data_IF_391274134077
#
_entry.id   IF_391274134077
#
_cell.length_a   1.000
_cell.length_b   1.000
_cell.length_c   1.000
_cell.angle_alpha   90.00
_cell.angle_beta   90.00
_cell.angle_gamma   90.00
#
_symmetry.space_group_name_H-M   'P 1'
#
loop_
_entity.id
_entity.type
_entity.pdbx_description
1 polymer ?
#
# COMPACT_ATOMS: atom_id res chain seq x y z
N UNK A 1 -105.36 -62.24 100.04
CA UNK A 1 -104.02 -62.54 100.37
C UNK A 1 -103.80 -64.53 99.35
N UNK A 2 -103.27 -64.54 98.61
CA UNK A 2 -102.36 -63.42 97.38
C UNK A 2 -102.04 -64.08 96.43
N UNK A 3 -102.70 -63.39 95.68
CA UNK A 3 -103.06 -63.60 94.28
C UNK A 3 -102.17 -64.34 93.15
N UNK A 4 -101.42 -64.57 93.86
CA UNK A 4 -100.23 -65.63 92.69
C UNK A 4 -100.02 -67.00 92.56
N UNK A 5 -101.01 -67.66 93.50
CA UNK A 5 -101.15 -69.24 93.62
C UNK A 5 -101.51 -69.70 92.53
N UNK A 6 -102.27 -69.29 91.40
CA UNK A 6 -102.95 -69.50 90.19
C UNK A 6 -102.12 -69.74 88.63
N UNK A 7 -100.82 -68.81 88.77
CA UNK A 7 -99.80 -68.59 88.23
C UNK A 7 -98.86 -70.17 88.23
N UNK A 8 -98.51 -70.34 89.39
CA UNK A 8 -98.00 -71.63 89.97
C UNK A 8 -98.20 -72.72 89.37
N UNK A 9 -99.95 -73.25 89.44
CA UNK A 9 -100.43 -74.55 89.32
C UNK A 9 -100.72 -74.36 87.12
N UNK A 10 -100.40 -73.45 86.75
CA UNK A 10 -100.50 -73.43 85.58
C UNK A 10 -99.00 -73.66 85.01
N UNK A 11 -98.45 -72.99 85.39
CA UNK A 11 -96.24 -73.03 85.10
C UNK A 11 -96.11 -74.34 85.54
N UNK A 12 -96.48 -75.00 86.48
CA UNK A 12 -96.19 -76.65 87.05
C UNK A 12 -96.71 -77.17 86.26
N UNK A 13 -98.01 -77.42 85.20
CA UNK A 13 -98.46 -78.40 84.36
C UNK A 13 -98.21 -78.01 83.46
N UNK A 14 -97.26 -76.85 82.99
CA UNK A 14 -96.78 -76.76 81.72
C UNK A 14 -95.73 -77.09 81.84
N UNK A 15 -94.41 -77.62 82.84
CA UNK A 15 -93.36 -77.81 82.92
C UNK A 15 -93.47 -79.23 83.09
N UNK A 16 -94.13 -79.95 83.81
CA UNK A 16 -94.93 -81.70 83.40
C UNK A 16 -94.90 -81.55 81.98
N UNK A 17 -96.06 -81.07 81.05
CA UNK A 17 -96.39 -81.41 79.98
C UNK A 17 -94.23 -81.21 78.94
N UNK A 18 -93.89 -79.83 79.23
CA UNK A 18 -92.33 -79.96 79.11
C UNK A 18 -91.72 -81.37 79.16
N UNK A 19 -91.43 -81.76 80.19
CA UNK A 19 -90.98 -82.93 80.74
C UNK A 19 -91.92 -84.23 79.99
N UNK A 20 -93.13 -84.50 80.04
CA UNK A 20 -93.49 -85.45 79.26
C UNK A 20 -93.08 -85.32 77.45
N UNK A 21 -92.69 -84.26 77.11
CA UNK A 21 -92.44 -84.12 75.99
C UNK A 21 -91.18 -84.50 75.46
N UNK A 22 -90.37 -83.69 76.60
CA UNK A 22 -88.81 -84.34 76.23
C UNK A 22 -88.78 -85.80 76.15
N UNK A 23 -89.47 -86.52 77.12
CA UNK A 23 -89.67 -88.32 77.25
C UNK A 23 -89.66 -88.52 76.10
N UNK A 24 -91.18 -88.04 75.17
CA UNK A 24 -91.75 -88.62 74.38
C UNK A 24 -90.34 -88.44 73.30
N UNK A 25 -89.69 -87.24 72.70
CA UNK A 25 -88.46 -87.36 72.08
C UNK A 25 -87.52 -88.15 72.52
N UNK A 26 -87.16 -88.29 73.35
CA UNK A 26 -85.99 -89.21 74.17
C UNK A 26 -85.96 -90.68 73.71
N UNK A 27 -88.12 -90.92 73.80
CA UNK A 27 -88.23 -92.41 73.52
C UNK A 27 -88.21 -92.62 71.94
N UNK A 28 -88.56 -91.27 71.26
CA UNK A 28 -88.32 -91.52 69.69
C UNK A 28 -86.81 -91.63 69.12
N UNK A 29 -86.12 -90.69 69.67
CA UNK A 29 -84.05 -90.80 69.35
C UNK A 29 -84.11 -92.41 69.43
N UNK A 30 -84.43 -92.91 70.21
CA UNK A 30 -84.44 -94.86 71.18
C UNK A 30 -84.56 -95.57 70.41
N UNK A 31 -85.92 -95.19 69.77
CA UNK A 31 -86.43 -95.99 68.98
C UNK A 31 -86.22 -96.14 67.36
N UNK A 32 -85.55 -94.60 67.15
CA UNK A 32 -85.32 -94.83 65.84
C UNK A 32 -83.69 -95.19 65.92
N UNK A 33 -82.75 -94.83 67.19
CA UNK A 33 -81.75 -96.11 67.09
C UNK A 33 -82.12 -97.49 67.24
N UNK A 34 -83.24 -98.02 67.83
CA UNK A 34 -83.73 -99.48 67.51
C UNK A 34 -83.98 -99.78 66.50
N UNK A 35 -84.89 -99.17 65.53
CA UNK A 35 -85.34 -99.47 64.20
C UNK A 35 -84.38 -99.66 63.63
N UNK A 36 -83.48 -98.56 63.18
CA UNK A 36 -82.09 -98.33 62.60
C UNK A 36 -81.40 -99.61 63.15
N UNK A 37 -81.18 -100.30 64.36
CA UNK A 37 -80.18 -101.35 64.67
C UNK A 37 -81.04 -103.06 64.42
N UNK A 38 -82.47 -102.60 64.14
CA UNK A 38 -83.42 -104.13 63.71
C UNK A 38 -83.40 -104.09 62.37
N UNK A 39 -83.58 -102.90 61.49
CA UNK A 39 -83.15 -102.81 59.67
C UNK A 39 -81.63 -103.91 59.77
N UNK A 40 -80.91 -103.14 60.29
CA UNK A 40 -79.53 -103.75 59.81
C UNK A 40 -79.67 -105.30 60.61
N UNK A 41 -80.00 -105.42 61.48
CA UNK A 41 -79.92 -107.03 61.47
C UNK A 41 -80.86 -108.14 61.16
N UNK A 42 -82.01 -107.43 60.31
CA UNK A 42 -82.62 -107.93 59.49
C UNK A 42 -82.75 -107.86 57.62
N UNK A 43 -81.51 -107.15 57.35
CA UNK A 43 -81.54 -107.28 56.03
C UNK A 43 -80.69 -108.55 55.57
N UNK A 44 -81.24 -108.73 54.53
CA UNK A 44 -80.26 -109.62 53.56
C UNK A 44 -78.87 -109.31 53.46
N UNK A 45 -78.18 -110.68 53.36
CA UNK A 45 -76.59 -110.43 52.49
C UNK A 45 -76.42 -109.75 51.95
N UNK A 46 -77.34 -109.52 50.39
CA UNK A 46 -77.33 -108.61 50.05
C UNK A 46 -77.78 -107.53 49.63
N UNK A 47 -78.66 -106.61 50.53
CA UNK A 47 -78.44 -105.73 51.14
C UNK A 47 -77.41 -105.25 51.89
N UNK A 48 -76.82 -105.73 52.72
CA UNK A 48 -75.59 -105.46 53.49
C UNK A 48 -74.73 -104.66 52.72
N UNK A 49 -74.39 -105.82 51.32
CA UNK A 49 -73.22 -105.86 50.64
C UNK A 49 -73.66 -104.22 49.86
N UNK A 50 -75.02 -104.45 49.31
CA UNK A 50 -75.30 -103.09 48.63
C UNK A 50 -75.02 -101.93 49.64
N UNK A 51 -75.10 -102.09 50.56
CA UNK A 51 -75.23 -100.72 51.67
C UNK A 51 -73.27 -100.58 52.04
N UNK A 52 -73.15 -101.22 51.71
CA UNK A 52 -71.09 -101.32 51.96
C UNK A 52 -70.95 -101.05 50.24
N UNK A 53 -71.25 -101.28 49.34
CA UNK A 53 -71.00 -101.08 48.13
C UNK A 53 -71.11 -99.70 47.67
N UNK A 54 -72.54 -99.57 48.16
CA UNK A 54 -72.75 -97.79 47.89
C UNK A 54 -71.84 -96.87 48.52
N UNK A 55 -71.52 -97.21 50.33
CA UNK A 55 -70.94 -96.03 50.27
C UNK A 55 -68.98 -96.57 49.81
N UNK A 56 -68.90 -97.69 49.21
CA UNK A 56 -67.14 -97.48 48.78
C UNK A 56 -67.36 -96.86 47.49
N UNK A 57 -68.58 -96.63 46.91
CA UNK A 57 -69.31 -96.00 45.38
C UNK A 57 -68.84 -94.53 45.88
N UNK A 58 -69.37 -93.87 47.23
CA UNK A 58 -69.49 -93.09 47.35
C UNK A 58 -68.49 -92.17 47.81
N UNK A 59 -67.27 -93.18 48.39
CA UNK A 59 -65.99 -92.66 49.06
C UNK A 59 -65.05 -92.65 47.28
N UNK A 60 -64.87 -93.70 46.24
CA UNK A 60 -64.18 -93.32 45.04
C UNK A 60 -65.04 -92.69 44.28
N UNK A 61 -66.45 -91.92 44.52
CA UNK A 61 -66.72 -90.63 43.53
C UNK A 61 -66.22 -89.78 44.02
N UNK A 62 -66.49 -89.30 45.71
CA UNK A 62 -65.57 -88.53 46.13
C UNK A 62 -63.95 -88.23 46.08
N UNK A 63 -63.28 -89.64 45.94
CA UNK A 63 -61.73 -89.31 45.74
C UNK A 63 -61.27 -88.87 44.72
N UNK A 64 -62.51 -89.77 42.93
CA UNK A 64 -61.91 -88.89 41.76
C UNK A 64 -62.31 -87.53 41.59
N UNK A 65 -63.79 -87.09 42.58
CA UNK A 65 -64.13 -85.69 42.66
C UNK A 65 -62.49 -84.82 42.83
N UNK A 66 -62.13 -85.23 44.10
CA UNK A 66 -61.31 -84.87 44.62
C UNK A 66 -59.62 -84.57 43.32
N UNK A 67 -59.45 -85.63 42.81
CA UNK A 67 -58.29 -86.13 42.02
C UNK A 67 -58.62 -85.37 41.05
N UNK A 68 -59.82 -85.36 40.30
CA UNK A 68 -60.10 -84.02 39.24
C UNK A 68 -60.07 -82.99 39.02
N UNK A 69 -60.44 -82.39 40.70
CA UNK A 69 -59.96 -81.25 41.09
C UNK A 69 -58.67 -80.87 41.04
N UNK A 70 -57.41 -81.68 41.47
CA UNK A 70 -56.20 -81.66 41.48
C UNK A 70 -55.53 -81.70 40.06
N UNK A 71 -56.85 -82.26 39.22
CA UNK A 71 -55.33 -82.28 37.67
C UNK A 71 -55.65 -80.89 37.24
N UNK A 72 -56.87 -80.76 37.39
CA UNK A 72 -57.56 -79.24 36.76
C UNK A 72 -56.63 -77.56 37.43
N UNK A 73 -56.14 -77.96 38.62
CA UNK A 73 -55.59 -77.26 38.96
C UNK A 73 -54.70 -77.41 38.15
N UNK A 74 -53.55 -78.24 38.28
CA UNK A 74 -52.22 -78.51 37.88
C UNK A 74 -52.87 -78.11 36.23
N UNK A 75 -53.26 -78.51 35.09
CA UNK A 75 -53.34 -78.12 34.06
C UNK A 75 -53.57 -76.25 33.93
N UNK A 76 -54.20 -76.27 35.12
CA UNK A 76 -54.30 -74.33 35.00
C UNK A 76 -52.87 -73.99 35.11
N UNK A 77 -52.64 -73.98 36.14
CA UNK A 77 -50.82 -74.13 36.16
C UNK A 77 -50.15 -74.38 35.14
N UNK A 78 -50.17 -75.71 34.21
CA UNK A 78 -49.05 -75.73 33.35
C UNK A 78 -49.39 -75.23 31.94
N UNK A 79 -50.40 -74.38 31.75
CA UNK A 79 -51.24 -73.54 30.82
C UNK A 79 -50.57 -72.22 31.31
N UNK A 80 -50.55 -71.64 32.52
CA UNK A 80 -50.12 -70.43 32.65
C UNK A 80 -48.94 -70.17 32.50
N UNK A 81 -47.84 -71.33 33.04
CA UNK A 81 -46.58 -71.35 32.79
C UNK A 81 -46.20 -71.83 31.17
N UNK A 82 -47.08 -72.15 30.72
CA UNK A 82 -46.55 -71.98 28.88
C UNK A 82 -46.60 -70.62 28.74
N UNK A 83 -48.01 -69.88 29.03
CA UNK A 83 -48.09 -68.62 28.71
C UNK A 83 -46.95 -67.21 28.86
N UNK A 84 -46.26 -67.55 30.23
CA UNK A 84 -45.35 -67.22 30.37
C UNK A 84 -43.94 -67.77 30.02
N UNK A 85 -43.84 -68.57 29.23
CA UNK A 85 -42.61 -69.62 28.68
C UNK A 85 -42.52 -68.91 27.34
N UNK A 86 -43.66 -69.00 26.37
CA UNK A 86 -43.71 -68.07 25.62
C UNK A 86 -43.52 -66.86 25.38
N UNK A 87 -44.15 -65.64 26.69
CA UNK A 87 -43.85 -64.43 26.61
C UNK A 87 -42.18 -64.46 26.70
N UNK A 88 -41.52 -65.67 27.51
CA UNK A 88 -39.99 -65.14 27.23
C UNK A 88 -39.10 -65.29 26.12
N UNK A 89 -39.95 -65.92 25.69
CA UNK A 89 -39.25 -66.47 24.08
C UNK A 89 -39.35 -65.42 22.87
N UNK A 90 -40.72 -64.97 23.44
CA UNK A 90 -40.80 -63.85 22.34
C UNK A 90 -39.85 -62.34 22.68
N UNK A 91 -39.90 -62.30 24.11
CA UNK A 91 -39.12 -61.07 24.45
C UNK A 91 -37.29 -61.34 24.42
N UNK A 92 -36.84 -62.97 24.23
CA UNK A 92 -35.62 -63.55 23.91
C UNK A 92 -35.27 -62.85 22.28
N UNK A 93 -36.34 -63.55 21.68
CA UNK A 93 -36.14 -63.30 19.95
C UNK A 93 -35.66 -61.51 20.01
N UNK A 94 -36.79 -60.95 20.85
CA UNK A 94 -36.54 -59.20 20.71
C UNK A 94 -35.43 -58.85 21.42
N UNK A 95 -34.82 -59.34 22.07
CA UNK A 95 -33.37 -59.05 22.91
C UNK A 95 -32.05 -59.14 21.74
N UNK A 96 -32.49 -60.34 21.53
CA UNK A 96 -31.20 -61.11 20.28
C UNK A 96 -31.11 -60.16 19.27
N UNK A 97 -32.24 -59.89 18.34
CA UNK A 97 -32.29 -59.11 17.25
C UNK A 97 -31.69 -57.24 17.29
N UNK A 98 -31.87 -56.70 18.74
CA UNK A 98 -31.28 -55.72 19.28
C UNK A 98 -29.87 -55.96 19.67
N UNK A 99 -29.45 -57.25 20.13
CA UNK A 99 -28.17 -57.43 20.65
C UNK A 99 -27.19 -57.11 19.01
N UNK A 100 -28.11 -57.77 17.60
CA UNK A 100 -27.46 -57.80 16.99
C UNK A 100 -26.91 -56.53 15.77
N UNK A 101 -27.99 -55.54 16.07
CA UNK A 101 -28.06 -54.63 15.54
C UNK A 101 -27.31 -53.51 16.44
N UNK A 102 -27.01 -53.76 17.51
CA UNK A 102 -25.87 -52.87 18.29
C UNK A 102 -24.73 -53.37 17.89
N UNK A 103 -24.52 -54.88 17.37
CA UNK A 103 -23.23 -55.38 17.13
C UNK A 103 -22.43 -54.60 16.15
N UNK A 104 -23.50 -54.68 14.81
CA UNK A 104 -23.16 -53.51 13.80
C UNK A 104 -23.38 -52.41 13.57
N UNK A 105 -23.65 -51.62 14.79
CA UNK A 105 -23.27 -50.13 14.84
C UNK A 105 -21.94 -50.13 15.96
N UNK A 106 -21.69 -50.96 16.62
CA UNK A 106 -20.70 -51.00 16.93
C UNK A 106 -19.45 -51.12 15.72
N UNK A 107 -19.44 -52.30 15.04
CA UNK A 107 -18.23 -52.40 13.61
C UNK A 107 -18.19 -51.28 12.82
N UNK A 108 -19.36 -50.27 12.34
CA UNK A 108 -19.33 -49.30 11.91
C UNK A 108 -18.93 -48.10 12.86
N UNK A 109 -18.82 -48.42 13.93
CA UNK A 109 -18.14 -46.97 14.98
C UNK A 109 -16.47 -47.70 15.21
N UNK A 110 -16.17 -48.86 15.46
CA UNK A 110 -14.52 -49.12 14.90
C UNK A 110 -14.46 -49.04 13.82
N UNK A 111 -15.02 -49.25 12.54
CA UNK A 111 -14.32 -48.53 11.01
C UNK A 111 -14.31 -47.02 10.59
N UNK A 112 -15.34 -46.24 11.61
CA UNK A 112 -15.25 -45.16 11.49
C UNK A 112 -13.87 -44.67 12.04
N UNK A 113 -13.83 -45.03 13.66
CA UNK A 113 -12.78 -44.64 14.71
C UNK A 113 -11.20 -45.28 13.76
N UNK A 114 -11.24 -46.31 13.21
CA UNK A 114 -9.54 -46.58 12.62
C UNK A 114 -9.70 -45.56 11.33
N UNK A 115 -10.65 -45.24 10.25
CA UNK A 115 -10.59 -44.15 9.93
C UNK A 115 -9.57 -42.85 10.10
N UNK A 116 -10.53 -42.16 10.89
CA UNK A 116 -10.31 -40.54 11.69
C UNK A 116 -8.77 -41.57 12.05
N UNK A 117 -8.19 -42.57 12.49
CA UNK A 117 -6.72 -42.30 13.20
C UNK A 117 -5.81 -42.57 12.03
N UNK A 118 -6.41 -43.19 11.08
CA UNK A 118 -5.68 -43.04 9.71
C UNK A 118 -5.31 -41.09 9.19
N UNK A 119 -6.35 -40.73 8.98
CA UNK A 119 -6.56 -39.47 8.54
C UNK A 119 -5.13 -38.32 9.53
N UNK A 120 -5.55 -38.63 11.27
CA UNK A 120 -4.97 -37.96 12.05
C UNK A 120 -2.95 -38.24 11.59
N UNK A 121 -2.67 -39.41 11.14
CA UNK A 121 -1.74 -39.50 11.46
C UNK A 121 -0.61 -38.60 10.09
N UNK A 122 -2.12 -39.08 8.81
CA UNK A 122 -1.47 -38.68 7.98
C UNK A 122 -1.23 -37.24 7.65
N UNK A 123 -2.20 -36.38 8.55
CA UNK A 123 -2.17 -34.78 9.40
C UNK A 123 -1.01 -34.48 9.94
N UNK A 124 -0.34 -35.27 10.40
CA UNK A 124 0.61 -34.95 11.91
C UNK A 124 2.14 -35.32 10.83
N UNK A 125 2.12 -36.43 9.88
CA UNK A 125 2.84 -36.48 9.19
C UNK A 125 3.37 -35.15 8.55
N UNK A 126 2.35 -34.45 7.49
CA UNK A 126 2.10 -32.96 6.60
C UNK A 126 2.94 -32.27 7.80
N UNK A 127 2.03 -31.64 9.47
CA UNK A 127 2.04 -31.14 9.63
C UNK A 127 3.67 -30.77 10.49
N UNK A 128 4.64 -31.94 10.19
CA UNK A 128 5.54 -31.95 10.97
C UNK A 128 6.84 -31.65 9.64
N UNK A 129 6.17 -32.20 8.57
CA UNK A 129 7.12 -31.70 7.45
C UNK A 129 6.93 -30.12 7.17
N UNK A 130 5.70 -29.14 7.45
CA UNK A 130 5.86 -27.94 7.32
C UNK A 130 6.35 -27.47 8.40
N UNK A 131 6.64 -27.85 9.71
CA UNK A 131 7.40 -27.54 10.99
C UNK A 131 8.89 -27.30 10.32
N UNK A 132 9.06 -28.91 9.82
CA UNK A 132 10.55 -28.98 9.54
C UNK A 132 10.80 -27.74 8.18
N UNK A 133 10.20 -27.69 7.46
CA UNK A 133 10.73 -26.40 5.97
C UNK A 133 10.56 -25.34 6.87
N UNK A 134 9.87 -24.60 7.88
CA UNK A 134 9.61 -23.03 8.62
C UNK A 134 11.32 -23.42 9.82
N UNK A 135 11.89 -24.58 10.01
CA UNK A 135 12.77 -24.64 10.93
C UNK A 135 14.10 -24.50 9.59
N UNK A 136 13.71 -24.52 8.49
CA UNK A 136 15.14 -24.94 7.61
C UNK A 136 15.04 -23.70 7.25
N UNK A 137 13.90 -22.76 6.70
CA UNK A 137 14.07 -21.83 6.38
C UNK A 137 14.65 -20.79 7.27
N UNK A 138 13.97 -20.68 8.52
CA UNK A 138 14.69 -19.88 9.85
C UNK A 138 16.25 -19.84 10.07
N UNK A 139 16.58 -21.26 9.60
CA UNK A 139 18.07 -21.60 9.49
C UNK A 139 18.66 -20.97 8.61
N UNK A 140 18.05 -21.05 7.02
CA UNK A 140 18.77 -20.85 6.06
C UNK A 140 18.93 -18.94 6.20
N UNK A 141 17.81 -18.68 6.71
CA UNK A 141 17.72 -16.88 7.05
C UNK A 141 18.08 -16.46 8.42
N UNK A 142 19.06 -16.47 9.17
CA UNK A 142 18.94 -16.23 10.50
C UNK A 142 19.01 -14.85 10.83
N UNK A 143 19.52 -14.33 9.61
CA UNK A 143 19.80 -12.79 9.53
C UNK A 143 18.97 -11.94 8.83
N UNK A 144 17.72 -12.47 9.01
CA UNK A 144 16.84 -11.95 7.35
C UNK A 144 16.24 -10.41 8.10
N UNK A 145 16.28 -10.06 9.50
CA UNK A 145 15.39 -8.82 9.70
C UNK A 145 17.00 -8.04 9.91
N UNK A 146 18.30 -8.73 10.05
CA UNK A 146 19.25 -7.78 9.66
C UNK A 146 18.95 -7.49 8.61
N UNK A 147 19.10 -7.88 7.43
CA UNK A 147 19.65 -8.00 5.71
C UNK A 147 18.06 -6.80 5.54
N UNK A 148 17.17 -7.27 6.03
CA UNK A 148 15.85 -6.08 5.53
C UNK A 148 15.87 -4.88 6.32
N UNK A 149 16.92 -4.53 7.31
CA UNK A 149 17.32 -3.39 7.73
C UNK A 149 17.87 -2.75 7.21
N UNK A 150 19.29 -3.61 6.52
CA UNK A 150 20.24 -3.17 5.78
C UNK A 150 20.23 -2.42 4.49
N UNK A 151 19.12 -3.36 3.82
CA UNK A 151 17.95 -2.64 2.55
C UNK A 151 16.99 -1.59 2.62
N UNK A 152 16.76 -1.58 3.83
CA UNK A 152 15.71 -0.47 4.81
C UNK A 152 16.70 0.98 4.31
N UNK A 153 17.61 1.04 5.25
CA UNK A 153 18.96 1.79 5.67
C UNK A 153 19.52 2.30 4.13
N UNK A 154 19.63 1.32 3.46
CA UNK A 154 20.28 1.85 1.69
C UNK A 154 19.17 2.55 1.14
N UNK A 155 18.00 2.25 1.07
CA UNK A 155 17.41 3.04 0.37
C UNK A 155 16.92 4.25 0.52
N UNK A 156 17.03 4.30 2.18
CA UNK A 156 16.85 5.56 2.66
C UNK A 156 18.33 6.85 2.06
N UNK A 157 19.55 6.21 1.84
CA UNK A 157 20.69 6.76 1.36
C UNK A 157 20.52 6.90 0.18
N UNK A 158 19.92 5.59 -0.81
CA UNK A 158 19.62 6.10 -2.52
C UNK A 158 18.59 7.48 -2.30
N UNK A 159 17.36 7.50 -1.69
CA UNK A 159 16.41 8.52 -1.39
C UNK A 159 17.77 10.40 -0.89
N UNK A 160 18.04 9.84 -0.07
CA UNK A 160 19.14 11.41 0.34
C UNK A 160 19.81 11.75 -1.07
N UNK A 161 20.64 10.49 -1.46
CA UNK A 161 21.53 11.20 -2.73
C UNK A 161 20.81 11.21 -4.12
N UNK A 162 19.71 11.19 -4.31
CA UNK A 162 18.59 11.48 -4.92
C UNK A 162 18.75 12.87 -5.04
N UNK A 163 17.83 13.43 -3.94
CA UNK A 163 17.57 14.61 -3.39
C UNK A 163 19.03 15.56 -3.69
N UNK A 164 20.02 15.33 -3.20
CA UNK A 164 21.32 16.09 -3.15
C UNK A 164 20.94 16.01 -4.95
N UNK A 165 21.37 14.88 -5.45
CA UNK A 165 21.51 15.00 -7.32
C UNK A 165 20.72 15.80 -7.84
N UNK A 166 18.90 15.75 -7.27
CA UNK A 166 18.11 16.97 -7.70
C UNK A 166 18.97 18.47 -7.45
N UNK A 167 19.01 18.52 -6.21
CA UNK A 167 19.42 19.94 -5.58
C UNK A 167 21.07 20.19 -7.32
N UNK A 168 21.78 19.42 -7.00
CA UNK A 168 23.09 19.50 -7.74
C UNK A 168 22.62 20.22 -9.25
N UNK A 169 21.91 19.19 -9.80
CA UNK A 169 21.30 19.22 -11.12
C UNK A 169 20.74 20.45 -11.72
N UNK A 170 19.61 20.89 -10.19
CA UNK A 170 19.03 22.58 -10.22
C UNK A 170 20.21 23.38 -10.61
N UNK A 171 21.03 23.34 -9.99
CA UNK A 171 22.02 24.24 -9.57
C UNK A 171 23.25 24.20 -11.10
N UNK A 172 23.39 23.00 -11.33
CA UNK A 172 23.78 23.31 -12.72
C UNK A 172 23.05 23.51 -13.94
N UNK A 173 21.76 23.44 -13.90
CA UNK A 173 21.09 24.11 -15.46
C UNK A 173 20.86 25.69 -15.02
N UNK A 174 20.40 26.34 -13.91
CA UNK A 174 20.99 27.90 -13.50
C UNK A 174 22.22 28.08 -13.86
N UNK A 175 23.12 27.47 -13.32
CA UNK A 175 24.90 27.82 -14.15
C UNK A 175 24.40 28.03 -15.88
N UNK A 176 24.23 26.38 -16.48
CA UNK A 176 24.53 26.43 -17.50
C UNK A 176 22.94 27.76 -18.10
N UNK A 177 21.97 28.07 -18.04
CA UNK A 177 21.75 29.38 -18.18
C UNK A 177 21.98 30.77 -17.98
N UNK A 178 22.60 30.64 -16.91
CA UNK A 178 23.71 32.36 -16.83
C UNK A 178 24.59 32.27 -18.11
N UNK A 179 25.59 31.30 -18.62
CA UNK A 179 26.35 31.14 -18.84
C UNK A 179 26.12 31.28 -20.92
N UNK A 180 24.66 30.74 -20.94
CA UNK A 180 24.07 30.65 -22.15
C UNK A 180 23.50 31.62 -22.30
N UNK A 181 23.00 32.86 -21.30
CA UNK A 181 22.38 34.12 -21.05
C UNK A 181 23.86 35.22 -21.43
N UNK A 182 25.31 34.95 -20.77
CA UNK A 182 26.05 35.65 -21.05
C UNK A 182 26.80 35.46 -22.66
N UNK A 183 26.68 34.60 -22.86
CA UNK A 183 27.23 33.75 -24.18
C UNK A 183 26.19 34.82 -25.17
N UNK A 184 25.09 34.64 -24.89
CA UNK A 184 24.12 35.35 -25.92
C UNK A 184 24.07 37.03 -26.19
N UNK A 185 24.35 37.68 -24.66
CA UNK A 185 24.85 38.92 -24.81
C UNK A 185 26.39 39.29 -25.29
N UNK A 186 27.40 38.45 -25.21
CA UNK A 186 29.01 38.63 -25.42
C UNK A 186 28.84 39.09 -27.12
N UNK A 187 27.72 37.61 -27.76
CA UNK A 187 28.51 37.34 -29.06
C UNK A 187 27.12 37.68 -30.12
N UNK A 188 25.85 38.17 -29.46
CA UNK A 188 24.57 37.91 -29.90
C UNK A 188 24.01 36.58 -30.47
N UNK A 189 22.99 36.45 -30.67
CA UNK A 189 21.80 35.28 -31.15
C UNK A 189 21.02 35.61 -32.35
N UNK A 190 20.39 34.99 -32.97
CA UNK A 190 19.44 35.13 -34.46
C UNK A 190 18.20 34.66 -33.49
N UNK A 191 17.12 35.84 -33.19
CA UNK A 191 16.16 35.40 -33.25
C UNK A 191 15.32 35.00 -34.76
N UNK A 192 14.34 34.22 -34.44
CA UNK A 192 13.66 33.71 -35.50
C UNK A 192 12.33 33.64 -35.19
N UNK A 193 11.62 34.98 -35.29
CA UNK A 193 10.24 35.21 -35.37
C UNK A 193 9.56 35.02 -36.90
N UNK A 194 8.88 33.89 -36.97
CA UNK A 194 7.68 33.44 -38.09
C UNK A 194 7.99 33.61 -39.08
N UNK A 195 8.57 34.79 -39.69
CA UNK A 195 8.91 34.79 -41.28
C UNK A 195 10.32 35.76 -41.71
N UNK A 196 11.00 36.04 -40.43
CA UNK A 196 12.29 37.16 -40.91
C UNK A 196 13.13 36.71 -39.48
N UNK A 197 14.30 36.55 -39.57
CA UNK A 197 15.77 35.90 -39.12
C UNK A 197 16.08 37.41 -38.65
N UNK A 198 16.11 37.98 -37.32
CA UNK A 198 16.51 39.32 -36.93
C UNK A 198 18.07 38.65 -35.94
N UNK A 199 19.27 38.96 -36.38
CA UNK A 199 20.26 39.28 -35.86
C UNK A 199 20.46 40.24 -34.74
N UNK A 200 20.62 39.94 -33.85
CA UNK A 200 20.81 40.50 -32.02
C UNK A 200 22.53 40.57 -32.12
N UNK A 201 22.65 41.47 -32.58
CA UNK A 201 24.26 41.73 -32.33
C UNK A 201 24.61 41.87 -31.20
N UNK A 202 25.66 41.72 -30.43
CA UNK A 202 26.53 41.20 -29.22
C UNK A 202 27.32 41.94 -28.98
N UNK A 203 27.64 42.41 -27.46
CA UNK A 203 28.88 43.56 -27.17
C UNK A 203 30.08 43.39 -27.89
N UNK A 204 30.71 42.23 -28.45
CA UNK A 204 31.86 41.80 -29.29
C UNK A 204 31.99 42.71 -30.57
N UNK A 205 30.81 42.74 -31.14
CA UNK A 205 29.95 43.27 -32.81
C UNK A 205 29.75 45.28 -32.32
N UNK A 206 29.64 45.21 -31.17
CA UNK A 206 29.36 46.77 -30.67
C UNK A 206 31.22 47.54 -30.70
N UNK A 207 31.75 46.50 -30.32
CA UNK A 207 32.94 47.27 -29.98
C UNK A 207 33.89 47.36 -31.16
N UNK A 208 33.64 45.98 -31.96
CA UNK A 208 34.40 45.82 -33.13
C UNK A 208 34.00 47.25 -33.88
N UNK A 209 32.82 47.33 -34.02
CA UNK A 209 31.87 48.41 -34.84
C UNK A 209 32.21 49.87 -34.12
N UNK A 210 32.58 50.21 -33.07
CA UNK A 210 32.98 51.50 -32.10
C UNK A 210 34.53 51.24 -32.89
N UNK A 211 35.45 50.77 -32.97
CA UNK A 211 36.60 50.45 -32.99
C UNK A 211 36.67 50.74 -34.82
N UNK A 212 36.47 49.93 -35.37
CA UNK A 212 36.22 50.46 -36.80
C UNK A 212 35.79 51.99 -36.93
N UNK A 213 35.02 52.45 -36.46
CA UNK A 213 34.05 53.78 -36.63
C UNK A 213 35.29 54.76 -36.07
N UNK A 214 35.90 54.39 -34.91
CA UNK A 214 36.91 55.67 -34.31
C UNK A 214 38.04 55.53 -35.15
N UNK A 215 38.62 54.40 -35.78
CA UNK A 215 39.90 54.41 -36.75
C UNK A 215 39.33 54.84 -38.16
N UNK A 216 38.14 54.91 -38.22
CA UNK A 216 37.98 55.68 -39.94
C UNK A 216 37.79 57.23 -39.29
N UNK A 217 37.22 57.15 -38.27
CA UNK A 217 37.27 59.20 -37.62
C UNK A 217 38.32 59.17 -37.89
N UNK A 218 39.38 58.52 -37.17
CA UNK A 218 41.04 58.85 -37.11
C UNK A 218 41.27 59.04 -38.34
N UNK A 219 41.20 58.57 -39.09
CA UNK A 219 41.42 58.45 -40.36
C UNK A 219 41.41 59.72 -41.41
N UNK A 220 40.14 59.96 -41.53
CA UNK A 220 39.42 61.32 -41.92
C UNK A 220 39.93 62.58 -41.19
N UNK A 221 40.15 62.20 -40.17
CA UNK A 221 41.05 63.63 -39.05
C UNK A 221 42.39 63.68 -39.67
N UNK A 222 43.23 62.78 -39.63
CA UNK A 222 44.39 62.84 -40.48
C UNK A 222 44.67 63.30 -41.90
N UNK A 223 43.80 63.29 -42.39
CA UNK A 223 43.73 63.19 -44.05
C UNK A 223 43.34 65.02 -44.18
N UNK A 224 42.53 65.56 -43.13
CA UNK A 224 41.90 66.84 -42.90
C UNK A 224 43.02 67.76 -42.44
N UNK A 225 43.91 67.05 -41.70
CA UNK A 225 44.89 67.59 -40.84
C UNK A 225 45.87 67.47 -42.33
N UNK A 226 46.41 66.68 -42.98
CA UNK A 226 46.97 66.81 -44.15
C UNK A 226 46.81 67.70 -45.70
N UNK A 227 45.49 68.00 -45.46
CA UNK A 227 44.38 68.93 -46.45
C UNK A 227 45.05 70.41 -45.91
N UNK A 228 44.84 70.05 -44.75
CA UNK A 228 45.15 71.86 -43.93
C UNK A 228 46.10 72.14 -44.11
N UNK A 229 47.73 71.53 -43.89
CA UNK A 229 48.59 71.47 -44.02
C UNK A 229 49.06 71.88 -45.13
N UNK A 230 48.63 71.03 -46.37
CA UNK A 230 49.01 71.24 -47.76
C UNK A 230 48.18 72.87 -48.12
N UNK A 231 47.48 72.83 -48.13
CA UNK A 231 46.68 74.28 -47.93
C UNK A 231 47.24 75.58 -47.45
N UNK A 232 47.85 75.43 -46.48
CA UNK A 232 48.76 76.42 -45.38
C UNK A 232 50.12 76.35 -46.27
N UNK A 233 50.37 75.64 -46.89
CA UNK A 233 51.41 75.18 -47.53
C UNK A 233 51.38 76.33 -48.46
N UNK A 234 50.62 75.92 -49.50
CA UNK A 234 50.37 76.62 -50.44
C UNK A 234 49.61 78.22 -50.93
N UNK A 235 49.24 78.59 -49.29
CA UNK A 235 48.98 79.60 -48.86
C UNK A 235 50.28 80.37 -48.65
N UNK A 236 51.20 80.02 -47.79
CA UNK A 236 52.61 80.56 -47.52
C UNK A 236 53.15 80.37 -48.73
N UNK A 237 53.34 79.59 -49.54
CA UNK A 237 54.23 79.54 -50.84
C UNK A 237 53.77 81.12 -51.51
N UNK A 238 52.30 81.35 -51.83
CA UNK A 238 51.51 82.31 -52.24
C UNK A 238 52.08 83.36 -52.02
N UNK A 239 51.69 83.57 -50.46
CA UNK A 239 52.25 85.19 -50.19
C UNK A 239 53.81 85.12 -50.10
N UNK A 240 54.89 84.34 -49.99
CA UNK A 240 56.05 84.55 -50.53
C UNK A 240 56.26 85.21 -51.97
N UNK A 241 55.71 84.18 -52.98
CA UNK A 241 55.93 84.51 -53.98
C UNK A 241 55.63 86.35 -54.71
N UNK A 242 53.95 86.45 -53.77
CA UNK A 242 53.70 88.02 -54.11
C UNK A 242 54.04 88.58 -53.40
N UNK A 243 54.98 88.80 -51.85
CA UNK A 243 55.68 89.54 -51.92
C UNK A 243 57.22 89.86 -52.13
N UNK A 244 57.58 88.51 -52.62
CA UNK A 244 59.24 88.41 -53.31
C UNK A 244 58.95 89.62 -54.71
N UNK A 245 57.60 89.39 -55.81
CA UNK A 245 57.31 89.68 -56.68
C UNK A 245 57.00 91.59 -55.92
N UNK A 246 56.07 91.87 -55.63
CA UNK A 246 56.23 93.21 -54.69
C UNK A 246 57.41 93.87 -54.36
N UNK A 247 58.51 93.22 -53.74
CA UNK A 247 59.36 93.82 -53.41
C UNK A 247 60.18 93.82 -54.68
N UNK A 248 60.61 93.11 -55.58
CA UNK A 248 61.22 93.33 -56.85
C UNK A 248 61.06 94.21 -57.46
N UNK A 249 59.93 94.79 -57.32
CA UNK A 249 58.34 95.54 -58.30
C UNK A 249 59.10 97.57 -57.62
N UNK A 250 58.85 97.08 -55.83
CA UNK A 250 59.48 97.94 -55.42
C UNK A 250 60.91 98.93 -55.60
N UNK A 251 61.62 97.53 -55.56
CA UNK A 251 62.70 97.71 -55.87
C UNK A 251 63.63 98.16 -57.50
N UNK A 252 62.81 97.73 -58.14
CA UNK A 252 62.87 98.37 -59.80
C UNK A 252 62.24 99.42 -60.06
N UNK A 253 61.27 100.06 -58.77
CA UNK A 253 60.84 101.13 -59.24
C UNK A 253 61.63 102.38 -58.26
N UNK A 254 62.27 101.97 -57.29
CA UNK A 254 63.08 102.89 -56.45
C UNK A 254 64.40 103.03 -57.62
N UNK A 255 64.60 101.96 -58.54
CA UNK A 255 65.55 101.93 -59.27
C UNK A 255 65.69 103.03 -60.71
N UNK A 256 64.25 103.22 -61.35
CA UNK A 256 63.50 103.62 -62.45
C UNK A 256 63.74 105.33 -61.71
N UNK A 257 63.59 105.41 -60.33
CA UNK A 257 63.19 106.44 -59.70
C UNK A 257 64.75 107.45 -59.47
N UNK A 258 65.51 106.60 -59.74
CA UNK A 258 67.19 107.34 -59.08
C UNK A 258 67.45 107.81 -60.76
N UNK A 259 67.71 109.36 -60.96
CA UNK A 259 67.96 109.44 -62.27
C UNK A 259 69.62 109.12 -62.26
N UNK A 260 69.94 108.26 -62.62
CA UNK A 260 71.51 107.66 -63.39
C UNK A 260 72.29 109.27 -63.95
N UNK A 261 71.44 109.36 -64.56
CA UNK A 261 71.75 110.61 -65.68
C UNK A 261 72.05 112.22 -65.17
N UNK A 262 71.85 112.59 -64.00
CA UNK A 262 71.88 113.83 -63.58
C UNK A 262 73.23 113.29 -62.67
N UNK A 263 73.35 112.95 -61.95
CA UNK A 263 75.03 112.67 -61.47
C UNK A 263 76.10 112.97 -62.13
N UNK A 264 76.12 111.74 -63.13
CA UNK A 264 77.40 111.58 -63.95
C UNK A 264 77.51 113.12 -65.14
N UNK A 265 76.46 113.92 -65.30
CA UNK A 265 76.64 115.27 -66.24
C UNK A 265 77.27 116.16 -65.23
N UNK A 266 76.52 116.36 -63.85
CA UNK A 266 77.27 117.75 -63.13
C UNK A 266 78.60 117.40 -62.33
N UNK A 267 79.25 116.17 -62.60
CA UNK A 267 80.64 116.09 -62.29
C UNK A 267 81.15 116.12 -63.27
N UNK A 268 80.75 115.57 -64.73
CA UNK A 268 81.80 116.18 -65.74
C UNK A 268 82.16 117.25 -66.30
N UNK A 269 81.09 118.21 -66.31
CA UNK A 269 81.41 119.67 -66.60
C UNK A 269 81.84 120.88 -65.04
N UNK A 270 81.73 120.16 -64.28
CA UNK A 270 83.02 120.82 -63.09
C UNK A 270 84.42 120.41 -63.19
N UNK A 271 84.57 119.17 -64.03
CA UNK A 271 85.79 118.69 -64.01
C UNK A 271 86.83 119.16 -65.08
N UNK A 272 85.67 119.44 -66.23
CA UNK A 272 86.26 120.42 -67.64
C UNK A 272 86.53 121.67 -67.50
N UNK A 273 85.94 122.67 -66.73
CA UNK A 273 86.06 123.69 -66.06
C UNK A 273 87.37 124.04 -65.53
N UNK A 274 87.79 122.87 -64.63
CA UNK A 274 88.56 123.08 -63.63
C UNK A 274 90.23 122.74 -64.97
N UNK A 275 90.01 122.31 -65.70
CA UNK A 275 91.17 121.77 -66.79
C UNK A 275 91.28 123.40 -67.89
N UNK A 276 90.14 123.45 -68.31
CA UNK A 276 90.30 124.80 -68.84
C UNK A 276 91.05 126.04 -68.27
N UNK A 277 90.69 126.31 -67.04
CA UNK A 277 91.51 127.19 -65.70
C UNK A 277 92.80 126.75 -66.28
N UNK A 278 93.50 125.50 -65.90
CA UNK A 278 94.85 125.51 -65.91
C UNK A 278 95.40 125.60 -67.02
N UNK A 279 95.15 125.00 -68.29
CA UNK A 279 95.64 125.38 -69.72
C UNK A 279 95.96 126.81 -70.06
N UNK A 280 94.70 127.54 -69.45
CA UNK A 280 94.87 128.98 -69.63
C UNK A 280 95.91 129.64 -69.03
N UNK A 281 95.67 129.48 -67.83
CA UNK A 281 96.95 130.03 -66.71
C UNK A 281 98.70 129.77 -67.26
N UNK A 282 99.02 128.06 -67.95
CA UNK A 282 99.99 127.49 -68.57
C UNK A 282 100.57 128.41 -69.68
N UNK A 283 99.38 128.98 -70.82
CA UNK A 283 100.18 129.57 -71.88
C UNK A 283 99.93 130.62 -71.92
N UNK A 284 99.71 131.59 -70.93
CA UNK A 284 100.11 133.32 -70.77
C UNK A 284 101.36 133.49 -69.89
N UNK A 285 101.37 132.04 -69.59
CA UNK A 285 103.37 132.04 -68.76
C UNK A 285 104.25 132.10 -69.92
N UNK A 286 103.70 131.32 -70.95
CA UNK A 286 104.74 130.97 -72.31
C UNK A 286 104.60 132.10 -73.20
N UNK A 287 104.20 132.89 -73.65
CA UNK A 287 103.88 133.97 -74.23
C UNK A 287 104.85 135.20 -74.00
N UNK A 288 104.75 135.54 -72.83
CA UNK A 288 105.32 136.51 -71.75
C UNK A 288 107.42 136.45 -72.01
N UNK A 289 107.47 135.18 -71.95
CA UNK A 289 108.71 135.11 -72.02
C UNK A 289 109.37 134.43 -73.35
N UNK A 290 108.45 135.25 -74.38
CA UNK A 290 109.24 135.54 -75.54
C UNK A 290 108.99 136.03 -76.35
N UNK A 291 108.62 137.20 -76.04
CA UNK A 291 108.44 138.82 -76.41
C UNK A 291 108.85 140.34 -75.84
N UNK A 292 110.24 140.03 -75.17
CA UNK A 292 110.89 141.16 -74.92
C UNK A 292 112.45 141.14 -74.56
N UNK A 293 113.25 140.54 -75.57
CA UNK A 293 114.82 140.35 -75.80
C UNK A 293 114.88 141.24 -76.99
N UNK A 294 114.32 142.41 -77.22
CA UNK A 294 114.93 143.59 -77.76
C UNK A 294 114.78 144.72 -77.00
#
# INVERSE_FOLDING_TARGET
>A
MGIFDGSSKQIEYLDEERKKLWNRVLIIEKTQSEIQKQLTKNASESQNEAAQHSKKASEFKNKTENRLGEASLLIKEIKDQLLIANKTVDDLEKTKTNSHEHEKSIESTVNSINNLEADIKVQFIELNKRINNINEFILKYPNLDVKLNDISSFIAEIEQNLEKSGISLSSINKRKKEIDDLHREIFGYIQNDANEDTKVEGLKYELEKSYTELSNQLSKSLEEVDSLRNDYQTKFIDFEKEHTIKYQSINSEIRSLLPNALTAGLSSAFSEKKIMKKNFQKNYRKTLTMEFIL
#
